data_IF_955467677550
#
_entry.id   IF_955467677550
#
_cell.length_a   1.000
_cell.length_b   1.000
_cell.length_c   1.000
_cell.angle_alpha   90.00
_cell.angle_beta   90.00
_cell.angle_gamma   90.00
#
_symmetry.space_group_name_H-M   'P 1'
#
loop_
_entity.id
_entity.type
_entity.pdbx_description
1 polymer ?
#
# COMPACT_ATOMS: atom_id res chain seq x y z
N UNK A 1 20.88 -33.33 -24.58
CA UNK A 1 20.43 -31.83 -24.26
C UNK A 1 21.36 -30.59 -24.52
N UNK A 2 22.67 -30.83 -24.37
CA UNK A 2 23.85 -29.82 -25.03
C UNK A 2 23.75 -30.35 -26.45
N UNK A 3 23.76 -31.44 -26.73
CA UNK A 3 24.25 -31.61 -28.25
C UNK A 3 23.13 -31.14 -29.34
N UNK A 4 21.92 -31.72 -29.08
CA UNK A 4 20.56 -31.01 -29.86
C UNK A 4 20.71 -29.64 -30.06
N UNK A 5 21.11 -28.69 -28.80
CA UNK A 5 21.43 -27.27 -29.35
C UNK A 5 22.23 -26.96 -30.24
N UNK A 6 22.99 -27.89 -30.54
CA UNK A 6 24.26 -27.37 -31.77
C UNK A 6 23.29 -28.07 -32.86
N UNK A 7 23.03 -28.73 -33.28
CA UNK A 7 22.03 -29.38 -34.38
C UNK A 7 21.54 -27.88 -34.81
N UNK A 8 20.24 -27.97 -33.55
CA UNK A 8 19.18 -27.35 -33.69
C UNK A 8 19.59 -25.36 -34.26
N UNK A 9 21.00 -24.95 -33.70
CA UNK A 9 21.28 -24.04 -34.30
C UNK A 9 22.09 -23.99 -35.61
N UNK A 10 22.79 -25.35 -36.07
CA UNK A 10 23.59 -25.51 -37.18
C UNK A 10 22.54 -25.79 -38.77
N UNK A 11 21.12 -26.10 -38.23
CA UNK A 11 19.86 -26.13 -39.30
C UNK A 11 19.48 -24.76 -39.28
N UNK A 12 18.98 -24.13 -38.32
CA UNK A 12 18.83 -22.64 -38.21
C UNK A 12 19.46 -21.92 -39.39
N UNK A 13 21.02 -22.05 -39.16
CA UNK A 13 21.85 -21.09 -39.56
C UNK A 13 22.15 -21.45 -41.11
N UNK A 14 21.84 -22.89 -41.49
CA UNK A 14 21.79 -23.24 -42.89
C UNK A 14 20.34 -23.11 -43.75
N UNK A 15 19.21 -22.90 -42.98
CA UNK A 15 18.07 -22.72 -43.40
C UNK A 15 17.77 -20.70 -44.11
N UNK A 16 18.36 -20.73 -42.71
CA UNK A 16 18.69 -18.66 -42.93
C UNK A 16 19.62 -17.97 -44.03
N UNK A 17 20.76 -19.26 -44.24
CA UNK A 17 21.57 -18.60 -45.50
C UNK A 17 20.66 -18.40 -46.78
N UNK A 18 20.08 -19.52 -47.28
CA UNK A 18 19.02 -19.96 -48.34
C UNK A 18 18.71 -19.19 -48.93
N UNK A 19 18.20 -18.10 -48.08
CA UNK A 19 16.60 -17.05 -48.67
C UNK A 19 17.76 -15.50 -48.87
N UNK A 20 19.12 -15.57 -48.85
CA UNK A 20 20.11 -14.12 -49.13
C UNK A 20 19.42 -13.80 -50.55
N UNK A 21 18.92 -13.70 -51.17
CA UNK A 21 18.14 -13.52 -52.54
C UNK A 21 17.12 -12.67 -52.56
N UNK A 22 16.42 -12.35 -51.49
CA UNK A 22 15.15 -11.97 -51.56
C UNK A 22 14.92 -11.07 -49.86
N UNK A 23 15.22 -9.98 -49.62
CA UNK A 23 15.01 -8.53 -48.83
C UNK A 23 14.13 -9.53 -46.97
N UNK A 24 14.04 -10.67 -47.62
CA UNK A 24 13.79 -11.49 -46.27
C UNK A 24 14.69 -11.82 -44.74
N UNK A 25 15.68 -11.55 -45.34
CA UNK A 25 16.45 -11.62 -43.57
C UNK A 25 16.39 -10.23 -42.49
N UNK A 26 16.17 -9.07 -43.46
CA UNK A 26 15.81 -7.76 -42.50
C UNK A 26 14.74 -8.07 -42.44
N UNK A 27 13.77 -8.30 -42.69
CA UNK A 27 12.74 -8.52 -42.35
C UNK A 27 12.34 -9.35 -41.00
N UNK A 28 12.92 -11.10 -41.06
CA UNK A 28 13.25 -11.78 -40.10
C UNK A 28 13.91 -11.01 -38.61
N UNK A 29 15.35 -10.39 -39.29
CA UNK A 29 15.94 -9.98 -37.71
C UNK A 29 14.77 -8.91 -37.19
N UNK A 30 14.14 -7.55 -37.84
CA UNK A 30 13.16 -6.58 -37.50
C UNK A 30 12.13 -7.15 -36.94
N UNK A 31 11.37 -8.36 -37.43
CA UNK A 31 10.28 -9.63 -36.38
C UNK A 31 10.82 -10.29 -35.18
N UNK A 32 11.97 -10.59 -35.03
CA UNK A 32 12.60 -11.22 -34.20
C UNK A 32 12.77 -10.13 -32.95
N UNK A 33 13.56 -8.97 -33.51
CA UNK A 33 13.66 -7.73 -32.30
C UNK A 33 12.81 -7.14 -31.69
N UNK A 34 11.37 -7.23 -32.90
CA UNK A 34 10.35 -6.77 -32.54
C UNK A 34 9.58 -7.87 -31.01
N UNK A 35 9.50 -8.99 -31.07
CA UNK A 35 9.20 -10.10 -30.42
C UNK A 35 10.00 -9.96 -28.62
N UNK A 36 11.42 -9.92 -29.44
CA UNK A 36 12.24 -9.30 -28.19
C UNK A 36 11.62 -7.94 -27.29
N UNK A 37 11.64 -7.43 -27.94
CA UNK A 37 11.22 -5.65 -27.23
C UNK A 37 10.12 -6.06 -26.89
N UNK A 38 9.29 -6.60 -27.06
CA UNK A 38 7.58 -7.05 -26.79
C UNK A 38 7.31 -7.89 -25.66
N UNK A 39 8.35 -8.74 -25.61
CA UNK A 39 8.56 -10.04 -24.72
C UNK A 39 9.29 -9.37 -23.39
N UNK A 40 10.46 -8.56 -23.61
CA UNK A 40 10.77 -7.58 -22.25
C UNK A 40 10.18 -6.77 -21.82
N UNK A 41 9.49 -5.84 -22.45
CA UNK A 41 8.22 -4.54 -21.98
C UNK A 41 7.66 -5.50 -21.44
N UNK A 42 7.01 -6.23 -21.57
CA UNK A 42 5.72 -7.22 -20.24
C UNK A 42 6.42 -7.94 -19.36
N UNK A 43 7.25 -8.16 -19.77
CA UNK A 43 8.23 -8.63 -18.40
C UNK A 43 8.28 -7.65 -17.36
N UNK A 44 9.20 -6.58 -17.72
CA UNK A 44 9.34 -5.45 -16.80
C UNK A 44 7.63 -5.19 -16.53
N UNK A 45 7.48 -4.53 -17.12
CA UNK A 45 5.64 -4.41 -16.26
C UNK A 45 5.27 -5.13 -15.44
N UNK A 46 5.16 -6.09 -15.50
CA UNK A 46 4.79 -7.21 -14.87
C UNK A 46 5.60 -7.24 -13.55
N UNK A 47 6.75 -7.30 -13.56
CA UNK A 47 7.53 -6.88 -12.84
C UNK A 47 7.29 -5.92 -11.59
N UNK A 48 7.21 -4.81 -12.51
CA UNK A 48 7.06 -3.48 -11.65
C UNK A 48 5.78 -3.24 -10.85
N UNK A 49 4.85 -4.11 -11.86
CA UNK A 49 3.33 -3.63 -11.23
C UNK A 49 3.21 -4.79 -10.32
N UNK A 50 3.96 -6.10 -9.70
CA UNK A 50 3.81 -6.66 -8.81
C UNK A 50 4.28 -6.72 -7.76
N UNK A 51 5.75 -5.86 -7.81
CA UNK A 51 6.59 -5.33 -6.32
C UNK A 51 5.91 -4.04 -6.30
N UNK A 52 4.71 -3.18 -7.19
CA UNK A 52 4.09 -2.04 -6.68
C UNK A 52 3.12 -2.47 -5.68
N UNK A 53 2.36 -3.70 -6.27
CA UNK A 53 1.19 -4.10 -5.63
C UNK A 53 1.22 -4.50 -4.36
N UNK A 54 2.57 -5.83 -4.11
CA UNK A 54 3.37 -5.87 -3.30
C UNK A 54 2.78 -4.99 -2.01
N UNK A 55 3.55 -3.80 -1.99
CA UNK A 55 4.09 -3.15 -0.98
C UNK A 55 3.20 -1.95 -0.56
N UNK A 56 2.02 -1.76 -1.58
CA UNK A 56 0.60 -0.98 -1.13
C UNK A 56 -0.36 -2.17 -0.64
N UNK A 57 -0.43 -3.20 -0.90
CA UNK A 57 -1.59 -4.02 -0.18
C UNK A 57 -0.81 -3.78 1.24
N UNK A 58 0.34 -4.32 1.83
CA UNK A 58 0.76 -4.14 2.94
C UNK A 58 0.86 -2.74 3.81
N UNK A 59 0.70 -1.99 2.89
CA UNK A 59 0.54 -0.54 3.50
C UNK A 59 -0.76 0.05 3.85
N UNK A 60 -1.55 -0.76 3.20
CA UNK A 60 -2.90 -0.86 3.14
C UNK A 60 -3.71 -1.88 4.51
N UNK A 61 -3.19 -2.79 4.56
CA UNK A 61 -3.54 -3.81 5.39
C UNK A 61 -2.88 -4.03 6.68
N UNK A 62 -1.75 -2.93 7.14
CA UNK A 62 -1.06 -2.25 8.21
C UNK A 62 -1.50 -1.41 8.81
N UNK A 63 -2.36 -0.16 7.79
CA UNK A 63 -2.34 0.86 8.27
C UNK A 63 -3.96 1.53 8.27
N UNK A 64 -4.63 0.70 7.26
CA UNK A 64 -6.04 0.99 7.09
C UNK A 64 -7.27 -0.03 7.44
N UNK A 65 -6.43 -1.26 7.27
CA UNK A 65 -8.13 -2.32 6.39
C UNK A 65 -7.86 -3.53 7.94
N UNK A 66 -6.43 -3.91 8.04
CA UNK A 66 -6.35 -4.59 9.00
C UNK A 66 -7.24 -6.21 8.40
N UNK A 67 -6.38 -7.06 8.86
CA UNK A 67 -6.38 -8.89 8.29
C UNK A 67 -8.06 -9.05 8.09
N UNK A 68 -8.79 -8.33 9.45
CA UNK A 68 -10.11 -8.53 10.19
C UNK A 68 -10.34 -7.21 10.44
N UNK A 69 -11.76 -7.27 10.53
CA UNK A 69 -12.66 -5.86 11.55
C UNK A 69 -14.20 -6.59 11.42
N UNK A 70 -14.06 -6.14 13.05
CA UNK A 70 -15.45 -6.12 13.33
C UNK A 70 -15.92 -5.09 13.72
N UNK A 71 -17.58 -5.15 12.63
CA UNK A 71 -18.00 -3.54 12.60
C UNK A 71 -19.42 -3.47 13.41
N UNK A 72 -19.95 -2.52 14.29
CA UNK A 72 -21.40 -2.68 14.48
C UNK A 72 -21.44 -3.31 16.08
N UNK A 73 -20.41 -3.33 16.54
CA UNK A 73 -20.68 -3.75 17.96
C UNK A 73 -21.53 -2.29 18.92
N UNK A 74 -22.42 -3.22 19.72
CA UNK A 74 -23.22 -1.99 20.54
C UNK A 74 -22.21 -2.53 21.93
N UNK A 75 -22.24 -1.02 22.58
CA UNK A 75 -21.56 -0.75 23.57
C UNK A 75 -21.89 -1.92 24.53
N UNK A 76 -23.09 -2.40 24.73
CA UNK A 76 -23.63 -4.04 25.88
C UNK A 76 -22.67 -5.18 25.08
N UNK A 77 -22.18 -5.12 23.99
CA UNK A 77 -21.82 -6.62 23.77
C UNK A 77 -20.22 -6.36 23.57
N UNK A 78 -19.57 -5.29 23.69
CA UNK A 78 -17.84 -5.29 23.93
C UNK A 78 -17.07 -6.02 24.50
N UNK A 79 -17.60 -6.36 25.70
CA UNK A 79 -17.37 -7.53 26.60
C UNK A 79 -17.26 -8.62 25.96
N UNK A 80 -18.19 -8.83 25.40
CA UNK A 80 -17.96 -10.18 24.86
C UNK A 80 -17.47 -10.46 23.90
N UNK A 81 -17.05 -9.43 23.00
CA UNK A 81 -16.28 -9.68 21.49
C UNK A 81 -15.04 -9.58 22.07
N UNK A 82 -14.25 -8.85 23.23
CA UNK A 82 -13.23 -9.04 23.84
C UNK A 82 -12.45 -9.94 24.69
N UNK A 83 -13.77 -10.93 25.27
CA UNK A 83 -13.69 -12.16 26.05
C UNK A 83 -13.41 -13.38 25.04
N UNK A 84 -14.05 -12.85 23.47
CA UNK A 84 -14.16 -14.03 22.59
C UNK A 84 -12.49 -14.05 21.58
N UNK A 85 -12.44 -12.46 21.89
CA UNK A 85 -10.77 -12.69 21.07
C UNK A 85 -9.53 -12.96 21.96
N UNK A 86 -10.04 -12.57 22.99
CA UNK A 86 -8.83 -13.02 24.25
C UNK A 86 -8.83 -13.93 24.07
N UNK A 87 -10.37 -15.33 24.34
CA UNK A 87 -9.50 -16.75 23.78
C UNK A 87 -9.28 -17.65 23.08
N UNK A 88 -9.84 -16.81 21.66
CA UNK A 88 -9.46 -17.66 20.72
C UNK A 88 -8.10 -17.49 20.35
N UNK A 89 -6.91 -18.61 20.40
CA UNK A 89 -5.57 -18.63 20.10
C UNK A 89 -4.91 -18.37 18.70
N UNK A 90 -5.94 -18.07 17.99
CA UNK A 90 -5.68 -17.69 16.25
C UNK A 90 -6.01 -16.32 16.39
N UNK A 91 -6.16 -15.23 17.33
CA UNK A 91 -6.00 -13.84 17.05
C UNK A 91 -4.20 -13.71 17.67
N UNK A 92 -3.75 -13.20 17.07
CA UNK A 92 -2.76 -12.50 17.55
C UNK A 92 -2.90 -11.32 18.49
N UNK A 93 -3.57 -10.02 17.84
CA UNK A 93 -3.52 -9.12 18.76
C UNK A 93 -4.63 -8.49 17.73
N UNK A 94 -5.63 -7.24 18.73
CA UNK A 94 -6.35 -6.64 18.29
C UNK A 94 -6.49 -4.84 18.81
N UNK A 95 -7.02 -4.48 17.86
CA UNK A 95 -6.63 -2.62 18.20
C UNK A 95 -8.14 -2.54 18.16
N UNK A 96 -8.78 -1.21 18.90
CA UNK A 96 -9.71 -0.94 18.82
C UNK A 96 -9.84 0.51 18.38
N UNK A 97 -10.29 0.92 17.46
CA UNK A 97 -10.47 2.03 16.75
C UNK A 97 -12.26 2.44 16.46
N UNK A 98 -12.50 3.85 16.14
CA UNK A 98 -13.83 4.55 15.89
C UNK A 98 -12.84 5.44 15.13
N UNK A 99 -13.81 5.09 13.29
CA UNK A 99 -13.64 5.94 12.37
C UNK A 99 -14.72 6.87 12.62
N UNK A 100 -14.68 8.38 12.05
CA UNK A 100 -15.61 9.18 11.88
C UNK A 100 -15.10 9.66 10.41
N UNK A 101 -15.93 10.67 9.67
CA UNK A 101 -15.83 11.88 8.87
C UNK A 101 -15.92 13.06 9.54
N UNK A 102 -15.25 14.11 9.03
CA UNK A 102 -15.64 15.36 9.68
C UNK A 102 -14.67 16.65 8.99
N UNK A 103 -14.61 17.27 9.50
CA UNK A 103 -13.90 19.35 8.96
C UNK A 103 -13.36 19.16 9.47
N UNK A 104 -12.03 19.28 9.34
CA UNK A 104 -11.24 20.24 10.01
C UNK A 104 -10.75 21.02 9.88
N UNK A 105 -10.24 22.65 10.20
CA UNK A 105 -9.95 24.15 10.01
C UNK A 105 -8.68 24.34 10.84
N UNK A 106 -7.91 25.14 10.24
CA UNK A 106 -6.88 26.26 10.55
C UNK A 106 -7.32 27.52 11.66
N UNK A 107 -6.34 28.27 11.85
CA UNK A 107 -6.14 29.58 12.83
C UNK A 107 -6.89 30.59 11.75
N UNK A 108 -6.61 30.71 10.61
CA UNK A 108 -6.94 31.14 9.10
C UNK A 108 -8.50 30.89 8.85
N UNK A 109 -8.97 30.06 9.27
CA UNK A 109 -10.49 29.56 8.78
C UNK A 109 -10.38 28.56 7.30
N UNK A 110 -9.13 28.12 6.89
CA UNK A 110 -8.98 27.40 6.25
C UNK A 110 -9.59 25.87 6.58
N UNK A 111 -10.59 24.88 5.23
CA UNK A 111 -11.39 24.01 5.95
C UNK A 111 -10.77 23.07 4.79
N UNK A 112 -10.79 21.90 5.49
CA UNK A 112 -11.05 20.50 4.60
C UNK A 112 -11.48 19.21 5.42
N UNK A 113 -12.36 18.74 4.57
CA UNK A 113 -12.98 17.20 4.84
C UNK A 113 -11.73 16.34 4.94
N UNK A 114 -11.73 15.12 6.14
CA UNK A 114 -10.58 14.73 6.56
C UNK A 114 -11.75 13.03 7.09
N UNK A 115 -10.95 11.94 6.80
CA UNK A 115 -11.39 11.09 7.86
C UNK A 115 -10.60 10.78 8.56
N UNK A 116 -10.95 10.53 10.25
CA UNK A 116 -10.77 11.00 11.75
C UNK A 116 -10.60 9.50 11.78
N UNK A 117 -10.00 9.11 12.64
CA UNK A 117 -9.41 7.33 13.28
C UNK A 117 -9.03 8.02 14.89
N UNK A 118 -9.86 7.55 15.65
CA UNK A 118 -8.95 7.68 16.94
C UNK A 118 -9.03 6.11 17.17
N UNK A 119 -7.70 6.15 17.95
CA UNK A 119 -7.23 4.48 18.12
C UNK A 119 -6.40 4.70 19.72
N UNK A 120 -6.54 3.72 20.44
CA UNK A 120 -5.99 3.81 21.81
C UNK A 120 -4.38 3.75 21.90
N UNK A 121 -3.89 4.32 22.74
CA UNK A 121 -2.57 5.12 22.97
C UNK A 121 -1.77 3.59 23.07
N UNK A 122 -2.04 2.46 23.05
CA UNK A 122 -0.98 1.66 23.33
C UNK A 122 -0.36 1.19 21.88
N UNK A 123 -1.61 1.31 21.12
CA UNK A 123 -1.43 0.75 19.66
C UNK A 123 0.21 0.44 18.89
N UNK A 124 1.01 1.28 18.72
CA UNK A 124 2.05 1.32 18.25
C UNK A 124 2.37 0.16 19.68
N UNK A 125 2.51 -0.50 20.61
CA UNK A 125 2.63 -1.43 21.36
C UNK A 125 2.06 -3.02 20.89
N UNK A 126 1.21 -2.58 20.62
CA UNK A 126 0.20 -3.86 20.17
C UNK A 126 -0.07 -4.47 19.16
N UNK A 127 0.34 -3.36 17.95
CA UNK A 127 0.49 -3.40 16.52
C UNK A 127 1.81 -3.26 16.13
N UNK A 128 3.02 -3.85 15.87
CA UNK A 128 4.46 -3.81 15.59
C UNK A 128 4.08 -3.57 14.04
N UNK A 129 3.40 -3.94 13.13
CA UNK A 129 3.25 -3.76 12.00
C UNK A 129 2.43 -1.86 11.54
N UNK A 130 1.63 -1.76 12.39
CA UNK A 130 1.34 -0.32 12.29
C UNK A 130 2.37 0.30 13.07
N UNK A 131 3.17 0.14 13.83
CA UNK A 131 4.25 1.16 14.93
C UNK A 131 5.41 1.05 13.11
N UNK A 132 5.25 0.23 12.37
CA UNK A 132 6.43 -0.07 10.90
C UNK A 132 6.32 0.48 9.94
N UNK A 133 4.96 0.89 9.99
CA UNK A 133 4.82 1.69 8.67
C UNK A 133 4.11 2.83 8.76
N UNK A 134 4.00 3.62 9.93
CA UNK A 134 3.35 4.79 10.26
C UNK A 134 4.84 5.63 9.96
N UNK A 135 5.14 6.29 9.23
CA UNK A 135 6.22 7.20 9.09
C UNK A 135 6.18 8.75 9.29
N UNK A 136 6.67 8.92 10.17
CA UNK A 136 6.67 10.16 11.04
C UNK A 136 7.47 10.99 10.49
N UNK A 137 7.29 11.94 9.49
CA UNK A 137 7.88 12.97 8.55
C UNK A 137 8.31 14.21 9.77
N UNK A 138 7.53 14.58 10.78
CA UNK A 138 7.72 15.98 11.20
C UNK A 138 7.15 15.73 12.71
N UNK A 139 7.79 16.08 13.72
CA UNK A 139 7.35 15.98 15.14
C UNK A 139 7.65 14.10 15.63
N UNK A 140 6.59 13.74 16.64
CA UNK A 140 7.00 12.74 17.08
C UNK A 140 5.65 12.05 17.67
N UNK A 141 5.21 10.68 17.23
CA UNK A 141 3.92 10.32 17.38
C UNK A 141 3.67 9.91 18.99
N UNK A 142 2.74 10.66 19.32
CA UNK A 142 2.25 10.32 20.98
C UNK A 142 0.96 10.45 21.30
N UNK A 143 0.59 9.04 21.78
CA UNK A 143 -1.00 9.43 21.64
C UNK A 143 -1.46 9.64 23.40
N UNK A 144 -0.51 10.18 24.17
CA UNK A 144 -1.09 10.29 25.25
C UNK A 144 -1.04 11.65 25.80
N UNK A 145 -1.03 12.36 24.47
CA UNK A 145 -1.74 13.95 24.45
C UNK A 145 -2.95 13.49 23.90
N UNK A 146 -4.00 14.22 25.19
CA UNK A 146 -5.44 14.47 25.00
C UNK A 146 -5.93 15.35 24.29
N UNK A 147 -5.48 16.54 23.83
CA UNK A 147 -5.16 17.43 22.84
C UNK A 147 -4.56 17.30 21.16
N UNK A 148 -3.58 15.94 21.50
CA UNK A 148 -2.90 15.81 20.27
C UNK A 148 -3.07 15.11 18.96
N UNK A 149 -3.20 15.59 17.85
CA UNK A 149 -3.91 15.00 16.46
C UNK A 149 -2.26 14.59 15.26
N UNK A 150 -2.47 13.52 15.16
CA UNK A 150 -1.53 13.03 13.97
C UNK A 150 -2.05 13.63 12.59
N UNK A 151 -1.45 14.18 11.95
CA UNK A 151 -1.82 14.45 10.42
C UNK A 151 -1.45 13.69 8.85
N UNK A 152 -2.07 13.42 8.13
CA UNK A 152 -1.47 13.11 6.91
C UNK A 152 -0.77 14.33 6.17
N UNK A 153 0.88 14.16 5.59
CA UNK A 153 1.56 14.98 5.03
C UNK A 153 0.89 15.87 4.33
N UNK A 154 -0.09 15.10 3.33
CA UNK A 154 -0.82 15.91 2.44
C UNK A 154 -2.14 16.71 2.84
N UNK A 155 -2.64 17.04 3.55
CA UNK A 155 -3.28 17.44 4.67
C UNK A 155 -2.97 18.49 5.58
N UNK A 156 -2.05 18.11 6.25
CA UNK A 156 -1.01 19.31 6.74
C UNK A 156 -0.92 20.16 5.72
N UNK A 157 -0.38 19.66 4.54
CA UNK A 157 0.36 20.52 4.02
C UNK A 157 -1.12 22.02 3.06
N UNK A 158 -1.86 21.12 2.47
CA UNK A 158 -3.22 21.43 2.64
C UNK A 158 -3.68 22.78 3.47
N UNK A 159 -3.84 22.11 4.34
CA UNK A 159 -4.33 23.64 5.61
C UNK A 159 -3.29 24.29 5.61
N UNK A 160 -1.96 24.27 4.98
CA UNK A 160 -0.64 25.03 5.50
C UNK A 160 -0.49 25.07 6.79
N UNK A 161 -0.50 24.24 8.12
CA UNK A 161 0.29 23.88 9.52
C UNK A 161 1.13 22.94 9.52
N UNK A 162 1.99 23.11 10.44
CA UNK A 162 2.97 22.88 10.85
C UNK A 162 2.85 22.06 12.09
N UNK A 163 3.79 21.59 13.08
CA UNK A 163 4.16 21.02 13.94
C UNK A 163 4.06 21.85 15.36
N UNK A 164 3.19 21.73 15.99
CA UNK A 164 2.75 22.75 17.29
C UNK A 164 0.91 23.98 16.91
N UNK A 165 0.85 23.67 15.23
CA UNK A 165 -0.08 24.48 15.03
C UNK A 165 -1.45 24.04 15.24
N UNK A 166 -2.30 24.66 15.84
CA UNK A 166 -3.70 24.53 16.99
C UNK A 166 -4.52 24.77 15.37
N UNK A 167 -5.74 23.34 15.80
CA UNK A 167 -6.66 23.15 14.34
C UNK A 167 -7.58 22.55 15.17
N UNK A 168 -8.81 23.06 15.02
CA UNK A 168 -10.23 22.48 15.33
C UNK A 168 -10.76 21.55 14.36
N UNK A 169 -11.59 20.34 15.08
CA UNK A 169 -11.60 19.37 14.47
C UNK A 169 -13.29 18.97 14.50
N UNK A 170 -13.91 18.97 13.57
CA UNK A 170 -15.27 18.73 13.48
C UNK A 170 -15.74 17.18 13.52
N UNK A 171 -15.92 16.26 14.27
CA UNK A 171 -16.85 15.15 13.67
C UNK A 171 -17.69 15.18 13.32
N UNK A 172 -18.41 14.71 12.32
CA UNK A 172 -19.59 14.17 12.22
C UNK A 172 -20.16 12.95 12.78
N UNK A 173 -20.77 12.90 13.80
CA UNK A 173 -21.17 11.79 14.19
C UNK A 173 -22.45 11.07 13.57
N UNK A 174 -22.13 9.70 13.11
CA UNK A 174 -23.08 9.36 11.83
C UNK A 174 -23.94 8.14 13.01
#
# INVERSE_FOLDING_TARGET
MIKDFKWINFVNNRFSLVDKKAGSSVTTKLSTLGICFGVMTLIVVLSVMNGFQMEFIDSIIHLSSYHAQVTSVNSENISNVENFLNSNKSVVSYVKFKDAQGLITDENGKEETCLIRALQEDVCQIDKGFAKEINCIYGEIDFSDDDGIILGSRLAKSLGVHVGSKVNLFALSG
#
